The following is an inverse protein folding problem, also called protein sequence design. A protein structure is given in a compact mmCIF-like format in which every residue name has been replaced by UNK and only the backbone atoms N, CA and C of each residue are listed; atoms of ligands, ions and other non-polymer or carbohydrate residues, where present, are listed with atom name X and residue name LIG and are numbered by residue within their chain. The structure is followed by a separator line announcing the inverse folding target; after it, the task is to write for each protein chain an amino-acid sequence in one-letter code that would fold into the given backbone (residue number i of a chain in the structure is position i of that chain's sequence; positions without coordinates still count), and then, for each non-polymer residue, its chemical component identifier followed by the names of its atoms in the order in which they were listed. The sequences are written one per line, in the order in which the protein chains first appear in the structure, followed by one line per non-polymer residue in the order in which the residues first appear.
data_IF_420436195991
#
_entry.id   IF_420436195991
#
_cell.length_a   1.000
_cell.length_b   1.000
_cell.length_c   1.000
_cell.angle_alpha   90.00
_cell.angle_beta   90.00
_cell.angle_gamma   90.00
#
_symmetry.space_group_name_H-M   'P 1'
#
loop_
_entity.id
_entity.type
_entity.pdbx_description
1 polymer ?
#
# COMPACT_ATOMS: atom_id res chain seq x y z
N UNK A 1 -2.75 -1.90 4.78
CA UNK A 1 -3.08 -1.22 4.57
C UNK A 1 -3.31 0.02 4.42
N UNK A 2 -4.44 0.95 5.13
CA UNK A 2 -5.47 1.93 5.37
C UNK A 2 -4.84 3.22 5.60
N UNK A 3 -3.82 3.61 5.94
CA UNK A 3 -2.71 4.65 7.03
C UNK A 3 -2.69 5.76 5.73
N UNK A 4 -2.57 5.64 4.12
CA UNK A 4 -2.31 6.87 3.55
C UNK A 4 -3.18 6.96 2.60
N UNK A 5 -4.74 6.17 3.01
CA UNK A 5 -6.15 6.48 2.03
C UNK A 5 -6.92 7.56 2.60
N UNK A 6 -7.44 8.02 1.43
CA UNK A 6 -8.58 9.09 1.97
C UNK A 6 -9.54 8.36 2.57
N UNK A 7 -10.10 8.79 3.44
CA UNK A 7 -11.82 8.61 4.07
C UNK A 7 -12.79 8.75 2.87
N UNK A 8 -13.85 8.64 2.40
CA UNK A 8 -14.76 8.99 2.13
C UNK A 8 -15.74 10.11 2.76
N UNK A 9 -15.80 11.11 2.22
CA UNK A 9 -16.63 12.45 2.69
C UNK A 9 -18.31 12.12 3.10
N UNK A 10 -18.79 10.95 2.72
CA UNK A 10 -19.97 10.49 3.20
C UNK A 10 -20.03 9.44 4.27
N UNK A 11 -18.79 8.92 4.77
CA UNK A 11 -18.69 7.34 4.98
C UNK A 11 -18.10 7.45 6.10
N UNK A 12 -16.99 8.02 7.11
CA UNK A 12 -15.92 8.24 7.69
C UNK A 12 -15.21 6.85 7.60
N UNK A 13 -15.64 5.88 7.60
CA UNK A 13 -15.54 4.23 8.17
C UNK A 13 -15.22 3.57 6.55
N UNK A 14 -15.22 4.26 5.35
CA UNK A 14 -14.80 3.87 4.03
C UNK A 14 -13.88 4.40 3.60
N UNK A 15 -12.76 4.44 2.59
CA UNK A 15 -11.65 4.31 2.05
C UNK A 15 -12.22 4.61 0.50
N UNK A 16 -12.04 5.80 0.10
CA UNK A 16 -11.89 5.35 -1.54
C UNK A 16 -11.37 4.98 -2.72
N UNK A 17 -11.05 3.41 -2.97
CA UNK A 17 -10.47 2.52 -3.54
C UNK A 17 -11.02 1.95 -4.83
N UNK A 18 -10.34 1.55 -5.25
CA UNK A 18 -11.15 0.39 -5.82
C UNK A 18 -9.73 -0.84 -6.40
N UNK A 19 -10.47 -1.62 -6.96
CA UNK A 19 -9.08 -3.04 -7.13
C UNK A 19 -9.42 -2.95 -8.47
N UNK A 20 -8.79 -4.00 -9.50
CA UNK A 20 -8.69 -4.26 -11.08
C UNK A 20 -8.21 -6.07 -10.96
N UNK A 21 -9.09 -6.41 -10.82
CA UNK A 21 -8.65 -8.00 -10.96
C UNK A 21 -8.99 -8.59 -12.48
N UNK A 22 -8.06 -9.38 -12.49
CA UNK A 22 -7.67 -9.81 -14.09
C UNK A 22 -7.46 -11.38 -14.17
N UNK A 23 -8.31 -12.60 -14.20
CA UNK A 23 -8.86 -14.11 -14.12
C UNK A 23 -8.44 -13.97 -12.46
N UNK A 24 -9.35 -13.45 -11.57
CA UNK A 24 -9.72 -13.48 -10.44
C UNK A 24 -8.45 -12.95 -9.90
N UNK A 25 -7.11 -12.48 -9.72
CA UNK A 25 -6.95 -12.28 -9.57
C UNK A 25 -6.26 -10.51 -9.09
N UNK A 26 -6.25 -9.97 -8.07
CA UNK A 26 -5.95 -8.62 -8.00
C UNK A 26 -4.66 -8.08 -8.96
N UNK A 27 -4.58 -7.20 -9.81
CA UNK A 27 -3.65 -6.84 -10.89
C UNK A 27 -3.15 -5.31 -10.31
N UNK A 28 -4.38 -4.67 -10.68
CA UNK A 28 -3.86 -3.06 -9.68
C UNK A 28 -5.03 -2.50 -9.02
N UNK A 29 -4.21 -1.60 -8.23
CA UNK A 29 -5.34 -0.78 -7.04
C UNK A 29 -5.47 0.64 -7.07
N UNK A 30 -5.98 1.21 -7.00
CA UNK A 30 -6.05 2.48 -6.66
C UNK A 30 -7.02 3.22 -5.58
N UNK A 31 -6.52 4.27 -5.44
CA UNK A 31 -7.46 5.22 -3.90
C UNK A 31 -7.05 6.30 -3.95
N UNK A 32 -8.41 7.57 -3.36
CA UNK A 32 -7.23 8.80 -3.18
C UNK A 32 -6.80 9.03 -1.90
N UNK A 33 -5.44 9.71 -2.25
CA UNK A 33 -4.10 9.71 -1.58
C UNK A 33 -4.53 10.80 -0.22
N UNK A 34 -4.91 10.64 1.15
CA UNK A 34 -4.67 11.47 2.02
C UNK A 34 -3.35 12.50 2.22
N UNK A 35 -3.86 13.87 1.75
CA UNK A 35 -3.23 14.66 1.75
C UNK A 35 -3.65 15.53 3.15
N UNK A 36 -4.18 15.33 4.13
CA UNK A 36 -4.10 16.04 5.75
C UNK A 36 -2.84 16.00 6.25
N UNK A 37 -2.08 16.75 6.80
CA UNK A 37 -0.73 16.17 7.47
C UNK A 37 -0.61 15.97 8.79
N UNK A 38 -2.25 16.55 9.60
CA UNK A 38 -2.88 16.29 10.98
C UNK A 38 -3.36 14.87 10.97
N UNK A 39 -4.10 14.83 9.84
CA UNK A 39 -4.66 13.26 9.66
C UNK A 39 -3.48 12.05 10.10
N UNK A 40 -2.86 12.53 8.62
CA UNK A 40 -1.39 11.14 8.69
C UNK A 40 -0.78 10.71 9.86
N UNK A 41 -0.66 12.07 10.10
CA UNK A 41 0.25 12.28 11.09
C UNK A 41 -0.53 11.20 12.68
N UNK A 42 -1.62 11.60 13.14
CA UNK A 42 -2.65 10.69 13.42
C UNK A 42 -2.66 9.10 13.02
N UNK A 43 -2.29 8.56 12.48
CA UNK A 43 -2.69 7.70 11.81
C UNK A 43 -1.60 6.66 11.89
N UNK A 44 -0.34 7.78 11.52
CA UNK A 44 1.01 7.10 11.76
C UNK A 44 1.41 7.06 13.34
N UNK A 45 0.91 7.67 14.41
CA UNK A 45 1.00 7.49 16.10
C UNK A 45 0.34 5.78 16.22
N UNK A 46 -0.79 6.20 15.81
CA UNK A 46 -1.81 4.84 16.02
C UNK A 46 -0.92 3.53 15.38
N UNK A 47 -0.29 3.82 14.97
CA UNK A 47 0.11 2.42 14.14
C UNK A 47 1.75 1.87 14.44
N UNK A 48 2.44 3.25 15.20
CA UNK A 48 3.02 3.37 15.83
C UNK A 48 3.00 2.99 17.37
N UNK A 49 2.06 2.88 18.06
CA UNK A 49 1.47 2.07 18.94
C UNK A 49 1.07 1.07 18.96
N UNK A 50 0.19 0.19 17.83
CA UNK A 50 -0.01 -0.51 17.43
C UNK A 50 1.54 -1.49 17.37
N UNK A 51 2.26 -1.46 16.89
CA UNK A 51 3.86 -1.96 16.55
C UNK A 51 4.22 -2.14 17.91
N UNK A 52 4.12 -1.34 18.74
CA UNK A 52 4.76 -1.75 20.26
C UNK A 52 4.21 -2.52 20.94
N UNK A 53 3.12 -2.77 20.38
CA UNK A 53 2.04 -3.79 20.85
C UNK A 53 1.85 -5.38 20.44
N UNK A 54 3.15 -5.15 19.01
CA UNK A 54 3.31 -6.30 18.95
C UNK A 54 2.57 -6.70 17.47
N UNK A 55 2.03 -5.78 17.08
CA UNK A 55 1.42 -5.49 15.18
C UNK A 55 2.75 -5.36 14.40
N UNK A 56 2.85 -6.93 13.88
CA UNK A 56 4.28 -6.91 13.43
C UNK A 56 4.24 -6.50 12.00
N UNK A 57 3.08 -5.67 11.64
CA UNK A 57 2.74 -5.55 9.92
C UNK A 57 2.45 -3.70 10.15
N UNK A 58 2.36 -3.40 11.62
CA UNK A 58 2.46 -2.10 11.83
C UNK A 58 3.70 -1.35 11.04
N UNK A 59 3.29 -0.16 10.81
CA UNK A 59 3.86 1.02 10.13
C UNK A 59 4.97 1.92 11.08
N UNK A 60 6.05 2.27 10.83
CA UNK A 60 6.65 3.33 11.64
C UNK A 60 6.68 4.87 11.00
N UNK A 61 6.26 5.67 12.65
CA UNK A 61 6.19 6.97 12.16
C UNK A 61 7.24 8.11 11.14
N UNK A 62 6.40 7.97 10.25
CA UNK A 62 7.44 8.91 8.93
C UNK A 62 7.44 10.25 9.14
N UNK A 63 8.82 11.18 9.66
CA UNK A 63 8.16 12.37 10.00
C UNK A 63 8.81 13.40 8.65
N UNK A 64 9.28 12.39 7.54
CA UNK A 64 9.80 13.52 6.22
C UNK A 64 8.42 13.17 5.62
N UNK A 65 7.59 12.08 5.51
CA UNK A 65 6.52 12.05 4.45
C UNK A 65 5.89 13.39 4.99
N UNK A 66 5.09 13.12 6.65
CA UNK A 66 4.85 14.10 7.39
C UNK A 66 4.80 16.06 6.43
N UNK A 67 6.00 15.94 7.01
CA UNK A 67 7.22 17.17 6.67
C UNK A 67 6.70 17.39 5.03
N UNK A 68 6.66 16.59 4.29
CA UNK A 68 6.10 16.49 2.54
C UNK A 68 5.11 16.91 2.41
N UNK A 69 4.17 16.27 2.78
CA UNK A 69 2.64 16.55 2.96
C UNK A 69 2.23 18.29 3.91
N UNK A 70 3.03 18.98 4.22
CA UNK A 70 2.86 20.13 5.00
C UNK A 70 3.23 21.62 4.04
N UNK A 71 4.21 20.77 2.83
CA UNK A 71 4.56 21.56 1.90
C UNK A 71 3.16 21.93 0.73
N UNK A 72 2.27 20.75 0.88
CA UNK A 72 0.93 21.11 0.33
C UNK A 72 0.91 19.68 -0.87
N UNK A 73 0.02 19.05 -0.51
CA UNK A 73 -0.32 17.76 -1.71
C UNK A 73 -2.06 17.95 -2.19
N UNK A 74 -1.75 17.95 -3.57
CA UNK A 74 -3.46 18.89 -3.92
C UNK A 74 -4.30 17.54 -4.11
N UNK A 75 -5.48 17.21 -4.00
CA UNK A 75 -6.74 15.96 -4.64
C UNK A 75 -5.41 15.60 -5.30
N UNK A 76 -5.37 14.12 -5.19
CA UNK A 76 -4.85 13.31 -6.18
C UNK A 76 -4.90 12.03 -6.10
N UNK A 77 -4.98 11.43 -6.83
CA UNK A 77 -5.53 9.75 -6.80
C UNK A 77 -4.06 8.91 -6.98
N UNK A 78 -4.18 8.51 -5.91
CA UNK A 78 -2.68 6.90 -6.70
C UNK A 78 -3.08 5.81 -7.01
N UNK A 79 -2.39 5.09 -7.72
CA UNK A 79 -2.42 3.80 -8.66
C UNK A 79 -1.18 2.78 -8.17
N UNK A 80 -1.65 2.11 -7.97
CA UNK A 80 -0.29 0.46 -7.90
C UNK A 80 -0.81 -0.62 -9.04
N UNK A 81 0.19 -0.84 -9.89
CA UNK A 81 -0.07 -1.95 -10.61
C UNK A 81 1.04 -3.01 -10.36
N UNK A 82 0.62 -4.35 -10.25
CA UNK A 82 1.56 -5.42 -9.37
C UNK A 82 2.36 -6.17 -11.17
N UNK A 83 3.50 -5.39 -11.26
CA UNK A 83 4.51 -5.96 -12.58
C UNK A 83 4.30 -7.31 -12.93
N UNK A 84 4.86 -7.87 -11.93
CA UNK A 84 4.97 -9.31 -11.48
C UNK A 84 3.62 -10.22 -12.19
N UNK A 85 2.54 -9.44 -11.50
CA UNK A 85 1.22 -10.56 -11.69
C UNK A 85 1.01 -10.32 -13.36
N UNK A 86 0.88 -8.75 -13.91
CA UNK A 86 0.81 -8.14 -15.19
C UNK A 86 2.12 -9.57 -16.12
N UNK A 87 3.08 -9.51 -15.86
CA UNK A 87 4.04 -10.32 -16.36
C UNK A 87 3.59 -11.75 -16.13
N UNK A 88 2.84 -12.70 -15.62
CA UNK A 88 2.36 -13.61 -15.45
C UNK A 88 1.12 -14.03 -16.29
N UNK A 89 0.48 -12.86 -16.19
CA UNK A 89 -0.76 -12.97 -16.86
C UNK A 89 -0.39 -12.83 -18.63
N UNK A 90 0.53 -12.30 -19.09
CA UNK A 90 1.11 -12.00 -20.64
C UNK A 90 1.99 -13.60 -21.16
N UNK A 91 2.16 -14.47 -19.97
CA UNK A 91 3.11 -15.14 -20.26
C UNK A 91 2.47 -16.57 -19.72
N UNK A 92 1.61 -16.59 -19.31
CA UNK A 92 0.82 -17.35 -18.91
C UNK A 92 1.70 -18.74 -17.76
N UNK A 93 2.18 -17.41 -17.11
CA UNK A 93 2.78 -18.49 -15.87
C UNK A 93 2.01 -18.21 -14.70
N UNK A 94 1.92 -19.55 -13.60
CA UNK A 94 1.39 -20.15 -12.98
C UNK A 94 1.60 -19.50 -11.44
N UNK A 95 2.79 -19.49 -11.59
CA UNK A 95 3.92 -18.98 -10.14
C UNK A 95 4.46 -17.70 -10.44
N UNK A 96 4.35 -16.45 -9.34
CA UNK A 96 5.40 -15.77 -9.10
C UNK A 96 7.20 -15.78 -9.33
N UNK A 97 7.30 -17.12 -9.08
CA UNK A 97 8.71 -17.67 -9.43
C UNK A 97 9.08 -17.34 -10.97
N UNK A 98 8.02 -17.90 -11.70
CA UNK A 98 8.62 -18.16 -13.27
C UNK A 98 8.91 -16.77 -13.70
N UNK A 99 8.84 -15.78 -13.24
CA UNK A 99 8.93 -14.00 -13.66
C UNK A 99 9.79 -13.19 -12.94
N UNK A 100 10.44 -13.89 -11.60
CA UNK A 100 11.04 -13.12 -10.90
C UNK A 100 12.52 -13.61 -11.68
N UNK A 101 13.27 -12.53 -11.81
CA UNK A 101 14.72 -12.51 -12.17
C UNK A 101 15.91 -13.20 -11.21
N UNK A 102 15.31 -13.14 -9.46
CA UNK A 102 16.43 -13.31 -8.56
C UNK A 102 15.20 -13.29 -7.34
N UNK A 103 14.88 -14.52 -7.50
CA UNK A 103 13.20 -15.17 -6.57
C UNK A 103 14.14 -14.87 -4.83
N UNK A 104 13.95 -14.68 -3.89
CA UNK A 104 14.11 -14.80 -2.85
C UNK A 104 14.32 -16.37 -2.54
N UNK A 105 15.33 -17.08 -2.26
CA UNK A 105 15.71 -18.15 -1.75
C UNK A 105 15.97 -18.49 -0.21
N UNK A 106 15.55 -19.61 -0.07
CA UNK A 106 15.99 -20.45 1.74
C UNK A 106 17.60 -20.51 1.74
N UNK A 107 18.26 -19.25 2.82
CA UNK A 107 19.92 -19.73 3.05
C UNK A 107 20.06 -21.43 2.88
N UNK A 108 21.67 -21.35 2.21
CA UNK A 108 21.89 -22.72 2.43
C UNK A 108 22.35 -23.36 4.05
N UNK A 109 21.93 -24.26 4.19
CA UNK A 109 22.74 -25.05 5.45
C UNK A 109 21.62 -24.74 6.37
N UNK A 110 20.20 -24.08 6.36
CA UNK A 110 19.53 -24.34 7.60
C UNK A 110 18.68 -25.07 7.25
#
# INVERSE_FOLDING_TARGET
GDVYKRQSDTDPTMTERFELFIFGRETANGFSELNDPEDQARRFMAQAEAKAHGADEAMFYDADYIRALEYGLPPTAGCGIGIDRFVMLLTNASTIREVLLFPAMRPEGC
#
